data_IF_478432623201
#
_entry.id   IF_478432623201
#
_cell.length_a   1.000
_cell.length_b   1.000
_cell.length_c   1.000
_cell.angle_alpha   90.00
_cell.angle_beta   90.00
_cell.angle_gamma   90.00
#
_symmetry.space_group_name_H-M   'P 1'
#
loop_
_entity.id
_entity.type
_entity.pdbx_description
1 polymer ?
#
# COMPACT_ATOMS: atom_id res chain seq x y z
N UNK A 1 -3.60 4.27 -12.40
CA UNK A 1 -4.43 2.93 -11.75
C UNK A 1 -4.87 2.21 -13.35
N UNK A 2 -4.93 2.45 -14.55
CA UNK A 2 -6.23 1.73 -15.31
C UNK A 2 -7.25 1.40 -14.88
N UNK A 3 -7.89 1.57 -13.48
CA UNK A 3 -9.04 0.45 -12.61
C UNK A 3 -10.09 0.47 -13.07
N UNK A 4 -10.34 -0.46 -13.95
CA UNK A 4 -11.54 -0.92 -14.70
C UNK A 4 -11.37 -2.30 -14.66
N UNK A 5 -13.02 -2.62 -14.54
CA UNK A 5 -13.35 -4.14 -14.80
C UNK A 5 -13.33 -4.46 -16.56
N UNK A 6 -12.65 -5.89 -16.59
CA UNK A 6 -11.95 -6.25 -17.90
C UNK A 6 -13.23 -6.48 -19.29
N UNK A 7 -14.52 -6.72 -17.99
CA UNK A 7 -15.63 -7.04 -19.11
C UNK A 7 -16.84 -6.05 -19.76
N UNK A 8 -16.49 -5.73 -18.20
CA UNK A 8 -18.17 -4.13 -17.88
C UNK A 8 -17.24 -2.54 -18.40
N UNK A 9 -16.06 -2.62 -18.36
CA UNK A 9 -15.39 -0.99 -18.38
C UNK A 9 -15.71 -0.33 -17.08
N UNK A 10 -16.51 -0.77 -15.84
CA UNK A 10 -16.61 -0.13 -14.92
C UNK A 10 -15.73 0.27 -14.13
N UNK A 11 -15.56 1.52 -13.61
CA UNK A 11 -14.61 2.34 -12.57
C UNK A 11 -14.78 1.43 -11.54
N UNK A 12 -13.65 0.73 -11.10
CA UNK A 12 -13.37 0.39 -9.62
C UNK A 12 -13.12 1.51 -8.68
N UNK A 13 -13.63 1.19 -7.42
CA UNK A 13 -13.72 2.11 -6.17
C UNK A 13 -12.29 1.69 -5.65
N UNK A 14 -11.64 3.25 -6.13
CA UNK A 14 -9.83 3.08 -5.27
C UNK A 14 -10.16 4.03 -3.82
N UNK A 15 -8.93 3.59 -3.21
CA UNK A 15 -8.48 4.21 -1.73
C UNK A 15 -7.24 4.27 -1.56
N UNK A 16 -7.05 5.15 -0.36
CA UNK A 16 -5.95 4.87 0.23
C UNK A 16 -5.22 3.60 0.53
N UNK A 17 -4.14 3.08 1.00
CA UNK A 17 -3.72 1.88 1.26
C UNK A 17 -4.15 2.07 2.76
N UNK A 18 -4.62 0.41 2.72
CA UNK A 18 -5.29 0.04 4.08
C UNK A 18 -4.08 -0.79 5.03
N UNK A 19 -3.54 -0.41 6.67
CA UNK A 19 -2.67 -1.44 6.68
C UNK A 19 -3.51 -1.93 7.85
N UNK A 20 -4.49 -1.46 8.11
CA UNK A 20 -5.46 -2.45 9.07
C UNK A 20 -5.55 -3.41 8.22
N UNK A 21 -6.43 -3.38 7.45
CA UNK A 21 -6.86 -4.62 6.76
C UNK A 21 -5.21 -5.28 5.72
N UNK A 22 -4.03 -5.26 5.93
CA UNK A 22 -3.11 -5.37 5.63
C UNK A 22 -2.88 -6.41 6.56
N UNK A 23 -2.08 -5.79 7.59
CA UNK A 23 -1.72 -6.24 8.68
C UNK A 23 -2.53 -7.70 9.08
N UNK A 24 -4.05 -7.86 8.75
CA UNK A 24 -4.69 -8.87 9.33
C UNK A 24 -4.44 -9.54 8.13
N UNK A 25 -4.47 -9.39 7.08
CA UNK A 25 -4.60 -10.36 5.77
C UNK A 25 -3.45 -10.96 6.30
N UNK A 26 -1.88 -10.43 6.71
CA UNK A 26 -0.90 -10.90 6.76
C UNK A 26 -0.48 -11.76 7.99
N UNK A 27 -1.30 -12.01 8.89
CA UNK A 27 -1.64 -12.72 10.28
C UNK A 27 -2.28 -13.82 9.45
N UNK A 28 -3.60 -14.09 9.02
CA UNK A 28 -4.55 -14.41 8.40
C UNK A 28 -3.70 -15.76 7.78
N UNK A 29 -2.84 -15.38 6.80
CA UNK A 29 -2.30 -16.23 5.92
C UNK A 29 -0.96 -16.38 5.96
N UNK A 30 -0.41 -16.15 7.20
CA UNK A 30 1.03 -16.58 7.36
C UNK A 30 2.06 -15.95 6.45
N UNK A 31 1.88 -14.62 6.24
CA UNK A 31 2.59 -14.32 5.05
C UNK A 31 3.84 -13.83 5.30
N UNK A 32 5.35 -14.59 4.89
CA UNK A 32 6.27 -14.72 5.25
C UNK A 32 6.99 -13.32 4.59
N UNK A 33 6.71 -12.47 3.37
CA UNK A 33 6.87 -12.19 2.22
C UNK A 33 6.01 -11.09 1.49
N UNK A 34 6.19 -10.00 1.43
CA UNK A 34 4.99 -9.45 0.28
C UNK A 34 5.32 -8.84 -0.76
N UNK A 35 4.59 -8.52 -1.97
CA UNK A 35 4.58 -8.00 -3.20
C UNK A 35 3.90 -6.58 -2.98
N UNK A 36 4.55 -4.92 -3.28
CA UNK A 36 4.35 -3.95 -3.43
C UNK A 36 4.24 -3.73 -5.32
N UNK A 37 2.89 -3.45 -5.49
CA UNK A 37 2.59 -3.32 -6.99
C UNK A 37 2.04 -2.23 -7.03
N UNK A 38 2.11 -1.33 -8.39
CA UNK A 38 1.51 -0.25 -8.92
C UNK A 38 1.98 1.10 -8.01
N UNK A 39 3.49 1.04 -7.82
CA UNK A 39 4.07 1.82 -6.74
C UNK A 39 4.13 3.68 -8.09
N UNK A 40 4.14 3.24 -9.65
CA UNK A 40 4.04 4.22 -10.09
C UNK A 40 2.34 4.89 -10.63
N UNK A 41 1.90 4.44 -9.79
CA UNK A 41 0.33 5.32 -9.53
C UNK A 41 0.05 6.14 -8.44
N UNK A 42 1.18 6.27 -7.92
CA UNK A 42 1.68 7.25 -6.55
C UNK A 42 2.30 8.20 -7.27
N UNK A 43 2.92 8.13 -8.16
CA UNK A 43 4.04 9.27 -8.38
C UNK A 43 3.77 10.90 -8.57
N UNK A 44 2.39 11.24 -8.72
CA UNK A 44 1.47 12.57 -8.95
C UNK A 44 1.00 13.18 -7.74
N UNK A 45 1.36 12.14 -6.50
CA UNK A 45 0.48 12.48 -5.62
C UNK A 45 1.18 13.61 -4.50
N UNK A 46 1.23 14.96 -3.88
CA UNK A 46 1.77 15.37 -3.10
C UNK A 46 2.05 15.34 -1.54
N UNK A 47 0.86 14.42 -1.31
CA UNK A 47 0.24 13.49 -0.19
C UNK A 47 -0.39 12.45 -0.12
N UNK A 48 0.36 10.98 0.41
CA UNK A 48 -0.21 9.97 0.84
C UNK A 48 -0.83 10.01 1.64
N UNK A 49 -1.41 9.40 1.86
CA UNK A 49 -2.32 8.53 2.96
C UNK A 49 -2.28 6.75 3.40
N UNK A 50 -2.22 6.69 4.55
CA UNK A 50 -1.78 5.59 5.20
C UNK A 50 -2.92 4.93 5.78
N UNK A 51 -4.38 4.48 5.88
CA UNK A 51 -4.90 4.01 6.95
C UNK A 51 -4.22 3.19 8.25
N UNK A 52 -3.87 3.89 9.30
CA UNK A 52 -3.60 2.83 10.33
C UNK A 52 -4.47 2.70 11.47
N UNK A 53 -6.06 3.19 11.68
CA UNK A 53 -6.55 2.34 12.40
C UNK A 53 -8.30 3.14 11.80
N UNK A 54 -9.37 2.55 12.30
CA UNK A 54 -10.58 3.11 12.25
C UNK A 54 -10.89 4.21 13.65
N UNK A 55 -11.48 5.03 13.68
CA UNK A 55 -12.08 5.56 14.86
C UNK A 55 -14.12 5.77 14.85
N UNK A 56 -14.34 5.19 15.70
CA UNK A 56 -15.95 4.93 16.01
C UNK A 56 -16.41 5.05 17.19
N UNK A 57 -17.46 5.99 17.52
CA UNK A 57 -18.00 6.61 18.72
C UNK A 57 -16.85 6.26 20.03
N UNK A 58 -15.76 7.52 19.77
CA UNK A 58 -15.03 7.71 20.18
C UNK A 58 -13.74 6.75 20.98
N UNK A 59 -13.65 5.27 20.21
CA UNK A 59 -12.77 4.59 20.14
C UNK A 59 -11.83 4.45 18.77
N UNK A 60 -10.78 4.20 18.81
CA UNK A 60 -9.71 3.91 17.86
C UNK A 60 -9.19 2.45 17.80
N UNK A 61 -9.67 1.92 16.36
CA UNK A 61 -9.68 0.38 16.25
C UNK A 61 -8.31 0.24 15.21
N UNK A 62 -7.33 -0.03 15.78
CA UNK A 62 -5.82 -0.51 14.84
C UNK A 62 -5.69 -1.54 14.45
N UNK A 63 -6.64 -2.41 14.65
CA UNK A 63 -6.87 -4.06 14.26
C UNK A 63 -7.92 -3.96 13.85
N UNK A 64 -8.07 -4.90 13.03
CA UNK A 64 -9.61 -5.29 12.19
C UNK A 64 -10.63 -5.52 13.00
N UNK A 65 -11.91 -4.72 12.97
CA UNK A 65 -12.56 -5.08 14.15
C UNK A 65 -13.66 -6.11 13.29
N UNK A 66 -14.53 -6.82 14.32
CA UNK A 66 -14.98 -7.84 14.36
C UNK A 66 -16.68 -7.10 14.03
N UNK A 67 -16.50 -5.47 14.60
CA UNK A 67 -18.22 -5.42 13.84
C UNK A 67 -18.02 -4.70 13.02
N UNK A 68 -19.00 -5.52 11.95
CA UNK A 68 -19.33 -4.75 11.07
C UNK A 68 -20.09 -3.25 10.59
N UNK A 69 -20.40 -2.72 12.03
CA UNK A 69 -21.22 -1.42 12.28
C UNK A 69 -19.42 -0.40 12.18
N UNK A 70 -18.49 -0.75 13.23
CA UNK A 70 -17.04 0.02 12.72
C UNK A 70 -16.91 -0.20 11.88
N UNK A 71 -17.05 -0.98 10.61
CA UNK A 71 -16.63 -0.71 9.04
C UNK A 71 -17.23 -0.26 8.44
N UNK A 72 -18.40 -0.08 8.65
CA UNK A 72 -19.63 0.37 7.61
C UNK A 72 -20.13 2.01 8.15
N UNK A 73 -18.91 2.43 9.42
CA UNK A 73 -19.47 3.60 10.02
C UNK A 73 -17.95 4.43 10.80
N UNK A 74 -16.93 3.94 10.74
CA UNK A 74 -15.87 3.95 11.11
C UNK A 74 -15.07 5.39 10.29
N UNK A 75 -14.44 6.21 10.96
CA UNK A 75 -13.99 7.44 9.85
C UNK A 75 -12.25 6.60 9.88
N UNK A 76 -11.60 6.80 8.75
CA UNK A 76 -10.42 6.34 8.84
C UNK A 76 -8.89 7.27 9.79
N UNK A 77 -8.28 6.66 10.33
CA UNK A 77 -7.21 7.22 10.87
C UNK A 77 -5.80 7.14 9.99
N UNK A 78 -5.36 7.91 9.29
CA UNK A 78 -3.96 8.35 8.38
C UNK A 78 -3.18 8.82 9.17
N UNK A 79 -1.79 8.07 8.27
CA UNK A 79 -0.48 8.81 8.66
C UNK A 79 -0.51 8.99 7.77
N UNK A 80 0.46 10.42 7.52
CA UNK A 80 0.49 11.11 6.16
C UNK A 80 1.85 10.96 5.62
N UNK A 81 2.53 10.96 4.33
CA UNK A 81 3.40 11.07 3.67
C UNK A 81 4.24 12.17 2.61
N UNK A 82 5.16 12.22 2.74
CA UNK A 82 4.84 13.27 1.27
C UNK A 82 5.08 12.64 0.38
N UNK A 83 4.30 12.98 -0.89
CA UNK A 83 4.89 12.31 -2.33
C UNK A 83 5.66 13.17 -2.89
N UNK A 84 6.09 12.63 -4.03
CA UNK A 84 7.24 12.78 -4.80
C UNK A 84 7.31 13.50 -5.77
N UNK A 85 6.30 13.52 -6.48
CA UNK A 85 6.02 13.73 -7.90
C UNK A 85 6.98 14.05 -8.76
N UNK A 86 7.89 12.26 -9.07
CA UNK A 86 9.41 12.07 -9.93
C UNK A 86 8.39 10.48 -10.37
N UNK A 87 9.29 10.28 -11.55
CA UNK A 87 8.64 9.02 -11.94
C UNK A 87 9.14 7.75 -11.11
N UNK A 88 8.51 6.59 -10.76
CA UNK A 88 9.07 5.56 -10.26
C UNK A 88 9.06 4.42 -11.37
N UNK A 89 8.69 4.39 -12.41
CA UNK A 89 8.93 3.75 -13.32
C UNK A 89 10.38 3.40 -14.48
N UNK A 90 10.75 2.31 -14.35
CA UNK A 90 12.31 1.67 -14.72
C UNK A 90 13.17 1.83 -13.65
N UNK A 91 12.70 2.37 -12.65
CA UNK A 91 13.41 1.61 -11.38
C UNK A 91 13.96 0.20 -11.58
N UNK A 92 15.17 -0.41 -11.57
CA UNK A 92 14.97 -1.54 -11.44
C UNK A 92 16.11 -2.01 -9.77
N UNK A 93 16.46 -1.15 -8.73
CA UNK A 93 16.93 -0.96 -7.82
C UNK A 93 16.11 -0.08 -6.61
N UNK A 94 16.01 -0.47 -5.53
CA UNK A 94 15.51 0.49 -3.83
C UNK A 94 16.16 1.59 -4.14
N UNK A 95 17.35 1.66 -4.09
CA UNK A 95 18.19 2.91 -4.04
C UNK A 95 17.97 4.33 -5.38
N UNK A 96 17.30 3.43 -6.60
CA UNK A 96 16.92 4.51 -7.55
C UNK A 96 15.79 4.97 -7.37
N UNK A 97 14.71 4.60 -6.69
CA UNK A 97 13.26 5.08 -6.22
C UNK A 97 13.59 6.51 -5.54
N UNK A 98 12.64 7.56 -5.93
CA UNK A 98 12.79 8.86 -4.78
C UNK A 98 12.62 8.40 -3.49
N UNK A 99 13.64 9.58 -2.97
CA UNK A 99 13.46 9.35 -1.90
C UNK A 99 12.34 9.30 -0.90
N UNK A 100 11.38 9.75 -1.33
CA UNK A 100 9.74 9.57 -0.45
C UNK A 100 9.23 8.64 -0.72
N UNK A 101 9.66 8.25 -2.21
CA UNK A 101 8.85 6.79 -2.50
C UNK A 101 9.24 5.77 -1.39
N UNK A 102 10.58 5.50 -1.37
CA UNK A 102 11.53 4.80 -0.25
C UNK A 102 10.59 4.55 1.13
N UNK A 103 11.20 6.14 1.28
CA UNK A 103 10.25 6.41 3.15
C UNK A 103 9.02 6.17 2.88
N UNK A 104 8.18 5.87 1.96
CA UNK A 104 7.04 5.27 2.07
C UNK A 104 6.92 3.75 2.16
N UNK A 105 7.59 3.28 1.64
CA UNK A 105 7.25 1.82 1.48
C UNK A 105 8.04 1.05 3.20
N UNK A 106 9.15 2.08 3.53
CA UNK A 106 9.87 1.57 4.57
C UNK A 106 8.77 1.25 5.59
N UNK A 107 7.76 3.02 5.81
CA UNK A 107 7.12 3.55 6.53
C UNK A 107 5.93 1.98 6.27
N UNK A 108 5.57 1.43 5.24
CA UNK A 108 4.53 0.56 4.92
C UNK A 108 4.89 -0.95 5.91
N UNK A 109 6.68 -1.17 5.38
CA UNK A 109 7.07 -2.42 5.75
C UNK A 109 6.95 -2.27 7.68
N UNK A 110 7.24 -1.40 8.23
CA UNK A 110 7.19 -1.06 9.75
C UNK A 110 5.84 -0.81 10.57
N UNK A 111 4.84 -0.77 9.65
CA UNK A 111 3.49 -0.74 9.72
C UNK A 111 2.88 -1.72 9.49
N UNK A 112 3.60 -2.78 8.64
CA UNK A 112 2.83 -4.23 8.50
C UNK A 112 3.81 -5.42 9.39
N UNK A 113 4.99 -5.04 9.69
CA UNK A 113 5.59 -6.15 10.49
C UNK A 113 6.39 -7.06 9.41
N UNK A 114 6.28 -6.71 8.04
CA UNK A 114 6.72 -7.78 6.74
C UNK A 114 7.59 -6.97 6.05
N UNK A 115 8.70 -7.40 5.19
CA UNK A 115 9.21 -6.86 4.15
C UNK A 115 8.63 -6.87 2.95
N UNK A 116 8.58 -6.03 1.84
CA UNK A 116 8.55 -6.15 0.33
C UNK A 116 9.32 -6.97 0.15
N UNK A 117 9.91 -7.82 -0.27
CA UNK A 117 10.39 -8.84 -1.39
C UNK A 117 10.88 -8.29 -2.61
N UNK A 118 9.55 -8.14 -3.51
CA UNK A 118 9.41 -7.15 -4.80
C UNK A 118 8.47 -6.35 -4.80
N UNK A 119 9.35 -5.17 -5.79
CA UNK A 119 8.34 -3.88 -5.61
C UNK A 119 8.02 -3.54 -7.61
N UNK A 120 6.83 -3.67 -7.82
CA UNK A 120 6.78 -3.36 -9.45
C UNK A 120 6.55 -2.08 -9.50
N UNK A 121 7.55 -1.24 -10.14
CA UNK A 121 7.80 0.19 -10.81
C UNK A 121 6.50 -0.13 -11.63
N UNK A 122 6.22 -0.67 -12.94
CA UNK A 122 4.96 -0.50 -13.51
C UNK A 122 4.46 -1.27 -14.28
N UNK A 123 3.86 -1.86 -15.17
CA UNK A 123 3.13 -2.62 -16.41
C UNK A 123 4.14 -3.96 -16.89
N UNK A 124 5.31 -3.64 -17.13
CA UNK A 124 6.52 -4.42 -17.61
C UNK A 124 7.14 -5.51 -16.91
N UNK A 125 7.22 -7.13 -17.50
CA UNK A 125 7.95 -7.67 -16.49
C UNK A 125 9.24 -7.57 -16.13
N UNK A 126 10.11 -6.31 -16.60
CA UNK A 126 11.42 -6.16 -16.27
C UNK A 126 11.21 -4.82 -15.49
N UNK A 127 9.97 -4.02 -15.09
CA UNK A 127 9.85 -2.99 -13.97
C UNK A 127 9.64 -3.52 -12.81
N UNK A 128 10.49 -4.50 -11.98
CA UNK A 128 10.30 -5.08 -10.80
C UNK A 128 11.85 -4.97 -10.33
N UNK A 129 11.95 -4.45 -8.82
CA UNK A 129 12.60 -4.71 -8.00
C UNK A 129 12.84 -5.71 -7.20
N UNK A 130 13.81 -6.62 -7.01
CA UNK A 130 13.90 -7.36 -6.06
C UNK A 130 14.93 -7.33 -5.17
N UNK A 131 14.41 -7.67 -3.73
CA UNK A 131 15.21 -7.61 -2.88
C UNK A 131 16.03 -8.44 -2.39
N UNK A 132 15.94 -9.49 -2.51
CA UNK A 132 16.63 -10.86 -2.49
C UNK A 132 15.46 -12.44 -3.08
N UNK A 133 16.64 -13.12 -2.40
CA UNK A 133 15.68 -14.30 -2.75
C UNK A 133 14.50 -15.03 -1.73
N UNK A 134 13.47 -14.95 -3.04
CA UNK A 134 12.38 -16.27 -1.82
C UNK A 134 12.63 -17.39 -2.12
N UNK A 135 13.35 -18.26 -3.26
CA UNK A 135 13.57 -19.90 -3.33
C UNK A 135 15.22 -19.65 -2.92
#
# INVERSE_FOLDING_TARGET
GYEFGSTTGRPRRCGWFDAVVARYGIRLNGIDAMILTKVDVLDQFDTLRVCTGYKYKGKVYEEMPADLDVLENGEPVYTEFKGWNQSTVEAEKFDQLPDNARRYIDGLQNMLGAEFFMISTGPERKETIRQGNLF
#
